data_IF_573183206806
#
_entry.id   IF_573183206806
#
_cell.length_a   1.000
_cell.length_b   1.000
_cell.length_c   1.000
_cell.angle_alpha   90.00
_cell.angle_beta   90.00
_cell.angle_gamma   90.00
#
_symmetry.space_group_name_H-M   'P 1'
#
loop_
_entity.id
_entity.type
_entity.pdbx_description
1 polymer ?
#
# COMPACT_ATOMS: atom_id res chain seq x y z
N UNK A 1 0.69 -12.92 -18.50
CA UNK A 1 0.08 -11.96 -17.04
C UNK A 1 0.23 -10.35 -17.37
N UNK A 2 -0.32 -9.93 -16.62
CA UNK A 2 -1.01 -8.55 -16.82
C UNK A 2 -0.17 -7.61 -15.59
N UNK A 3 -0.06 -6.01 -15.90
CA UNK A 3 0.25 -4.98 -15.00
C UNK A 3 -0.86 -4.97 -13.96
N UNK A 4 -0.93 -4.49 -12.78
CA UNK A 4 -1.79 -4.37 -12.26
C UNK A 4 -1.18 -3.50 -10.96
N UNK A 5 -2.47 -1.87 -10.42
CA UNK A 5 -1.62 -1.79 -9.49
C UNK A 5 -3.49 -1.87 -8.40
N UNK A 6 -2.92 -1.77 -7.03
CA UNK A 6 -4.33 -1.97 -5.82
C UNK A 6 -3.87 -1.32 -4.72
N UNK A 7 -4.84 -0.79 -4.47
CA UNK A 7 -5.29 -0.43 -2.76
C UNK A 7 -5.10 -1.60 -1.95
N UNK A 8 -4.74 -1.99 -0.98
CA UNK A 8 -4.85 -3.52 0.49
C UNK A 8 -5.27 -2.61 1.26
N UNK A 9 -6.32 -2.25 1.55
CA UNK A 9 -7.98 -1.58 2.43
C UNK A 9 -7.49 -2.88 3.79
N UNK A 10 -7.34 -3.03 4.92
CA UNK A 10 -7.14 -4.11 6.26
C UNK A 10 -8.45 -3.06 7.13
N UNK A 11 -9.20 -4.02 7.54
CA UNK A 11 -10.25 -3.74 8.48
C UNK A 11 -10.11 -4.80 9.87
N UNK A 12 -10.09 -3.87 11.37
CA UNK A 12 -9.80 -2.62 11.32
C UNK A 12 -8.98 -2.35 11.30
N UNK A 13 -8.46 -0.78 10.87
CA UNK A 13 -7.27 0.30 10.60
C UNK A 13 -6.21 -0.02 11.65
N UNK A 14 -6.40 -0.68 12.76
CA UNK A 14 -5.29 -0.60 13.71
C UNK A 14 -4.44 -2.16 13.30
N UNK A 15 -5.27 -2.88 12.69
CA UNK A 15 -4.40 -4.11 12.10
C UNK A 15 -3.87 -3.73 10.92
N UNK A 16 -3.49 -2.12 10.30
CA UNK A 16 -2.58 -1.90 9.15
C UNK A 16 -0.88 -2.40 9.63
N UNK A 17 -0.56 -2.16 10.54
CA UNK A 17 0.78 -2.53 11.02
C UNK A 17 1.16 -3.80 11.13
N UNK A 18 0.13 -4.39 10.60
CA UNK A 18 0.02 -6.30 10.47
C UNK A 18 0.55 -6.51 8.85
N UNK A 19 0.24 -5.06 7.73
CA UNK A 19 0.86 -5.36 6.61
C UNK A 19 1.96 -5.46 6.40
N UNK A 20 2.25 -3.94 7.08
CA UNK A 20 3.77 -3.41 7.04
C UNK A 20 4.94 -4.95 7.79
N UNK A 21 4.07 -5.39 8.78
CA UNK A 21 5.13 -6.31 9.55
C UNK A 21 5.27 -7.35 8.86
N UNK A 22 4.19 -8.06 7.09
CA UNK A 22 4.49 -8.63 6.61
C UNK A 22 5.52 -8.29 5.40
N UNK A 23 5.01 -7.23 5.08
CA UNK A 23 5.65 -6.83 3.75
C UNK A 23 7.59 -6.79 4.44
N UNK A 24 8.01 -6.61 5.73
CA UNK A 24 8.98 -6.07 6.28
C UNK A 24 9.87 -8.13 6.39
N UNK A 25 8.81 -9.05 6.69
CA UNK A 25 9.28 -10.47 6.85
C UNK A 25 9.46 -10.40 5.48
N UNK A 26 8.80 -10.63 4.39
CA UNK A 26 8.71 -10.79 3.55
C UNK A 26 10.31 -10.18 2.53
N UNK A 27 10.37 -9.28 2.72
CA UNK A 27 11.37 -8.42 2.50
C UNK A 27 12.72 -9.01 3.28
N UNK A 28 13.11 -9.29 4.09
CA UNK A 28 14.25 -9.57 4.70
C UNK A 28 14.10 -11.02 4.35
N UNK A 29 13.12 -12.22 3.56
CA UNK A 29 13.85 -13.28 3.35
C UNK A 29 13.96 -13.39 1.34
N UNK A 30 14.14 -12.00 1.27
CA UNK A 30 14.25 -11.51 -0.46
C UNK A 30 13.08 -12.32 -1.15
N UNK A 31 11.80 -12.29 -0.81
CA UNK A 31 10.89 -13.01 -1.27
C UNK A 31 10.21 -11.87 -3.03
N UNK A 32 10.52 -10.82 -2.62
CA UNK A 32 10.15 -9.64 -4.00
C UNK A 32 11.65 -9.81 -4.87
N UNK A 33 12.72 -10.48 -4.62
CA UNK A 33 13.47 -10.60 -5.87
C UNK A 33 12.79 -11.64 -6.98
N UNK A 34 11.63 -12.52 -6.60
CA UNK A 34 10.92 -13.48 -7.33
C UNK A 34 9.37 -13.63 -7.40
N UNK A 35 8.84 -12.47 -6.76
CA UNK A 35 7.42 -12.00 -6.62
C UNK A 35 7.48 -11.22 -7.90
N UNK A 36 6.26 -11.61 -8.19
CA UNK A 36 5.68 -11.03 -9.13
C UNK A 36 5.38 -9.74 -8.68
N UNK A 37 4.61 -9.52 -7.61
CA UNK A 37 4.20 -7.68 -6.91
C UNK A 37 5.20 -7.77 -5.39
N UNK A 38 5.12 -6.29 -5.62
CA UNK A 38 5.45 -5.66 -3.95
C UNK A 38 4.50 -4.78 -4.06
N UNK A 39 4.47 -4.47 -2.60
CA UNK A 39 4.66 -3.05 -1.71
C UNK A 39 5.28 -2.26 -2.40
N UNK A 40 4.59 -1.01 -2.90
CA UNK A 40 5.72 -0.41 -3.17
C UNK A 40 5.43 1.27 -2.73
N UNK A 41 4.17 1.61 -1.79
CA UNK A 41 3.70 2.70 -1.06
C UNK A 41 2.63 2.64 0.28
N UNK A 42 2.80 3.57 1.34
CA UNK A 42 1.62 3.34 1.91
C UNK A 42 1.07 4.73 2.23
N UNK A 43 0.01 5.04 1.44
CA UNK A 43 -1.09 6.41 1.83
C UNK A 43 -2.04 6.10 2.57
N UNK A 44 -2.00 7.52 2.67
CA UNK A 44 -2.95 8.17 4.22
C UNK A 44 -4.06 9.47 3.67
N UNK A 45 -5.45 8.76 3.22
CA UNK A 45 -6.15 9.60 2.81
C UNK A 45 -6.88 10.82 3.97
N UNK A 46 -6.19 11.96 2.49
CA UNK A 46 -6.54 13.33 3.22
C UNK A 46 -8.25 13.85 3.36
N UNK A 47 -8.74 12.95 2.21
CA UNK A 47 -10.26 13.23 1.72
C UNK A 47 -10.64 11.72 1.71
N UNK A 48 -11.77 11.38 1.54
CA UNK A 48 -12.18 10.29 1.51
C UNK A 48 -12.93 10.04 -0.35
N UNK A 49 -12.26 8.64 -0.39
CA UNK A 49 -12.43 7.95 -1.59
C UNK A 49 -13.34 6.88 -1.45
N UNK A 50 -14.28 6.85 -2.27
CA UNK A 50 -15.29 5.95 -2.76
C UNK A 50 -16.18 5.76 -1.50
N UNK A 51 -16.42 4.79 -0.53
CA UNK A 51 -16.91 4.31 0.66
C UNK A 51 -15.56 4.17 2.06
N UNK A 52 -13.75 4.94 1.61
CA UNK A 52 -13.43 4.63 2.35
C UNK A 52 -13.03 6.13 3.11
N UNK A 53 -13.51 6.18 3.94
CA UNK A 53 -13.01 7.91 4.91
C UNK A 53 -12.03 8.05 4.82
N UNK A 54 -11.61 9.46 4.89
CA UNK A 54 -10.32 10.43 5.04
C UNK A 54 -9.49 9.89 6.44
N UNK A 55 -8.44 9.59 6.32
CA UNK A 55 -7.76 9.23 7.73
C UNK A 55 -7.21 7.79 7.83
N UNK A 56 -7.95 7.10 6.49
CA UNK A 56 -7.46 6.02 6.11
C UNK A 56 -6.28 5.62 5.99
N UNK A 57 -5.50 4.75 5.76
CA UNK A 57 -4.35 3.92 5.61
C UNK A 57 -4.30 2.95 4.43
N UNK A 58 -3.62 2.69 3.45
CA UNK A 58 -3.97 1.55 2.69
C UNK A 58 -1.96 1.35 1.80
N UNK A 59 -1.62 0.38 1.34
CA UNK A 59 -0.93 -0.42 0.70
C UNK A 59 -1.07 -0.21 -0.53
N UNK A 60 -0.26 0.29 -1.13
CA UNK A 60 0.15 0.66 -2.67
C UNK A 60 0.47 -0.93 -3.16
N UNK A 61 0.16 -1.46 -4.06
CA UNK A 61 1.12 -2.56 -4.39
C UNK A 61 0.52 -2.77 -6.15
N UNK A 62 1.81 -3.10 -6.29
CA UNK A 62 2.40 -2.86 -8.13
C UNK A 62 2.77 -4.19 -8.37
N UNK A 63 2.66 -4.99 -9.42
CA UNK A 63 3.34 -5.90 -10.31
C UNK A 63 2.23 -6.98 -11.35
N UNK A 64 2.55 -8.27 -11.30
CA UNK A 64 1.61 -8.95 -11.93
C UNK A 64 0.04 -9.15 -11.07
N UNK A 65 -0.89 -8.84 -12.18
CA UNK A 65 -2.27 -9.19 -11.51
C UNK A 65 -2.71 -10.21 -10.78
N UNK A 66 -1.61 -11.45 -10.92
CA UNK A 66 -2.02 -12.96 -10.35
C UNK A 66 -1.38 -12.82 -8.66
N UNK A 67 -0.70 -11.81 -8.36
CA UNK A 67 -0.01 -11.96 -7.26
C UNK A 67 -1.18 -10.86 -6.21
N UNK A 68 -1.81 -10.35 -6.72
CA UNK A 68 -2.96 -9.10 -6.36
C UNK A 68 -4.01 -9.96 -4.79
N UNK A 69 -3.36 -10.83 -4.16
CA UNK A 69 -3.85 -11.65 -3.51
C UNK A 69 -2.70 -11.56 -1.85
N UNK A 70 -3.73 -11.78 -0.40
CA UNK A 70 -2.81 -11.75 0.98
C UNK A 70 -2.09 -12.75 0.61
N UNK A 71 -1.98 -13.88 0.01
CA UNK A 71 -0.49 -14.45 -0.22
C UNK A 71 0.50 -14.26 -1.27
N UNK A 72 0.32 -14.19 -2.42
CA UNK A 72 1.01 -13.22 -3.29
C UNK A 72 1.75 -12.26 -2.63
N UNK A 73 1.32 -11.05 -2.01
CA UNK A 73 1.60 -10.06 -1.67
C UNK A 73 2.71 -10.44 -1.16
N UNK A 74 2.53 -11.11 0.37
CA UNK A 74 3.57 -11.63 1.44
C UNK A 74 3.52 -12.59 1.68
N UNK A 75 3.99 -13.67 0.46
CA UNK A 75 4.95 -14.61 0.58
C UNK A 75 4.01 -15.87 1.54
N UNK A 76 2.98 -15.44 1.69
CA UNK A 76 2.35 -16.25 3.17
C UNK A 76 2.75 -15.74 4.39
N UNK A 77 3.14 -14.31 4.49
CA UNK A 77 3.78 -13.81 5.69
C UNK A 77 2.63 -13.04 6.55
N UNK A 78 1.72 -12.93 6.26
CA UNK A 78 -0.10 -12.43 6.65
C UNK A 78 -0.44 -12.99 7.19
N UNK A 79 0.15 -12.90 8.89
CA UNK A 79 -0.83 -13.70 9.40
C UNK A 79 -1.54 -13.00 10.31
N UNK A 80 -2.49 -12.31 9.92
CA UNK A 80 -3.88 -11.20 9.96
C UNK A 80 -5.43 -11.80 10.32
N UNK A 81 -6.11 -11.82 11.35
CA UNK A 81 -7.77 -11.98 11.41
C UNK A 81 -8.53 -10.74 10.84
N UNK A 82 -7.43 -9.90 10.01
CA UNK A 82 -8.24 -8.41 9.38
C UNK A 82 -9.02 -8.84 8.06
N UNK A 83 -10.22 -8.17 8.33
CA UNK A 83 -10.84 -8.01 6.64
C UNK A 83 -9.76 -7.29 5.44
N UNK A 84 -9.21 -8.08 5.01
CA UNK A 84 -8.38 -7.58 3.61
C UNK A 84 -9.47 -7.15 2.34
N UNK A 85 -9.39 -6.19 2.19
CA UNK A 85 -10.22 -5.63 0.48
C UNK A 85 -8.94 -5.17 0.00
N UNK A 86 -9.04 -5.93 -1.28
CA UNK A 86 -7.83 -5.74 -2.51
C UNK A 86 -8.85 -4.74 -3.66
N UNK A 87 -8.19 -3.46 -4.00
CA UNK A 87 -9.36 -2.48 -4.67
C UNK A 87 -8.03 -2.53 -5.70
N UNK A 88 -8.66 -2.52 -7.05
CA UNK A 88 -7.48 -2.03 -8.58
C UNK A 88 -7.89 -0.15 -8.18
N UNK A 89 -6.34 0.21 -8.68
CA UNK A 89 -6.43 1.65 -8.55
C UNK A 89 -7.42 2.13 -9.54
N UNK A 90 -7.25 1.14 -10.74
CA UNK A 90 -8.08 1.93 -11.74
C UNK A 90 -9.83 2.07 -11.80
N UNK A 91 -10.04 1.61 -10.62
CA UNK A 91 -11.26 1.68 -10.27
C UNK A 91 -11.93 2.75 -9.51
N UNK A 92 -10.58 2.83 -8.88
CA UNK A 92 -10.59 4.58 -7.98
C UNK A 92 -10.23 5.80 -8.02
N UNK A 93 -9.43 5.75 -9.58
CA UNK A 93 -8.65 6.72 -10.13
C UNK A 93 -8.59 6.68 -11.90
N UNK A 94 -8.88 7.79 -12.45
CA UNK A 94 -8.27 7.72 -13.85
C UNK A 94 -7.26 7.42 -14.22
N UNK A 95 -6.32 7.09 -14.12
CA UNK A 95 -5.02 7.05 -13.71
C UNK A 95 -4.08 7.58 -13.35
N UNK A 96 -2.70 7.86 -14.35
CA UNK A 96 -1.75 8.93 -13.55
C UNK A 96 -2.13 10.25 -14.27
N UNK A 97 -3.45 10.78 -15.06
CA UNK A 97 -3.75 11.98 -15.22
C UNK A 97 -4.52 12.36 -14.20
N UNK A 98 -5.11 11.21 -13.28
CA UNK A 98 -5.86 11.63 -12.33
C UNK A 98 -5.27 13.22 -11.39
N UNK A 99 -6.38 14.18 -11.23
CA UNK A 99 -5.83 15.61 -10.70
C UNK A 99 -5.46 15.10 -9.19
N UNK A 100 -5.91 13.63 -8.61
CA UNK A 100 -5.53 13.15 -7.50
C UNK A 100 -4.28 13.06 -7.01
N UNK A 101 -4.21 12.61 -8.33
CA UNK A 101 -2.45 12.18 -8.32
C UNK A 101 -1.37 13.11 -8.37
N UNK A 102 -1.85 14.38 -9.19
CA UNK A 102 -1.18 15.53 -8.86
C UNK A 102 -0.03 15.83 -7.60
N UNK A 103 1.39 15.91 -7.87
CA UNK A 103 2.04 16.48 -6.56
C UNK A 103 2.59 14.87 -5.84
N UNK A 104 2.05 13.79 -5.93
CA UNK A 104 2.40 12.98 -5.17
C UNK A 104 3.84 12.28 -6.45
N UNK A 105 4.91 12.27 -5.50
CA UNK A 105 6.25 11.71 -6.53
C UNK A 105 6.27 10.10 -6.11
N UNK A 106 6.09 9.19 -7.04
CA UNK A 106 6.41 7.75 -7.26
C UNK A 106 7.42 7.15 -6.80
N UNK A 107 8.64 7.87 -6.67
CA UNK A 107 10.08 7.32 -7.30
C UNK A 107 10.43 7.54 -5.98
N UNK A 108 10.31 8.74 -5.22
CA UNK A 108 11.51 9.13 -4.23
C UNK A 108 11.04 8.56 -2.89
N UNK A 109 12.18 7.76 -2.05
CA UNK A 109 11.92 7.90 -1.16
C UNK A 109 11.83 8.65 0.57
N UNK A 110 11.24 9.79 -0.65
CA UNK A 110 10.74 10.73 0.74
C UNK A 110 9.14 10.92 0.65
N UNK A 111 8.81 11.48 1.61
CA UNK A 111 7.46 11.49 1.62
C UNK A 111 6.68 12.64 1.07
N UNK A 112 5.46 12.57 0.04
CA UNK A 112 4.96 13.34 -0.97
C UNK A 112 3.38 13.31 0.09
N UNK A 113 3.26 15.10 -0.78
CA UNK A 113 1.69 14.97 -0.32
C UNK A 113 0.89 15.94 -1.46
N UNK A 114 -0.46 15.88 -1.29
CA UNK A 114 -1.09 16.90 -1.82
C UNK A 114 -2.92 17.41 -1.02
N UNK A 115 -3.60 17.71 -1.61
CA UNK A 115 -5.03 17.98 -1.31
C UNK A 115 -5.61 16.53 -1.01
N UNK A 116 -5.02 15.58 -1.38
CA UNK A 116 -6.52 14.86 -1.32
C UNK A 116 -5.70 13.40 -0.61
N UNK A 117 -4.48 13.52 -0.53
CA UNK A 117 -3.79 11.66 0.05
C UNK A 117 -2.25 12.70 0.36
N UNK A 118 -1.71 11.85 1.45
CA UNK A 118 -0.16 11.50 1.87
C UNK A 118 0.32 10.16 1.41
N UNK A 119 1.72 10.07 0.65
CA UNK A 119 2.29 9.12 0.12
C UNK A 119 3.79 9.02 1.24
N UNK A 120 3.77 7.78 1.07
CA UNK A 120 5.23 7.69 2.18
C UNK A 120 5.63 6.21 0.80
N UNK A 121 7.08 6.35 0.88
CA UNK A 121 7.34 4.83 0.40
C UNK A 121 7.18 4.03 1.68
N UNK A 122 6.99 2.43 0.68
CA UNK A 122 6.55 1.65 2.21
C UNK A 122 7.79 1.23 3.07
N UNK A 123 9.29 1.05 2.68
CA UNK A 123 10.80 1.45 3.07
C UNK A 123 10.20 2.33 3.91
N UNK A 124 10.57 3.45 3.84
CA UNK A 124 10.46 4.97 4.63
C UNK A 124 9.40 4.43 5.52
N UNK A 125 7.53 4.06 5.38
CA UNK A 125 6.65 4.04 6.28
C UNK A 125 7.20 2.85 7.17
N UNK A 126 7.73 2.09 6.72
CA UNK A 126 8.29 0.91 7.96
C UNK A 126 9.30 0.98 8.95
N UNK A 127 10.75 1.68 8.34
CA UNK A 127 11.51 2.49 9.04
C UNK A 127 10.96 3.28 10.13
N UNK A 128 9.46 4.42 9.70
CA UNK A 128 8.83 5.51 10.75
C UNK A 128 8.17 4.65 11.48
N UNK A 129 7.56 3.41 11.22
CA UNK A 129 7.28 2.37 12.13
C UNK A 129 7.45 2.29 13.39
N UNK A 130 8.83 1.58 13.08
CA UNK A 130 9.95 1.05 14.06
C UNK A 130 10.26 1.91 15.29
N UNK A 131 10.67 3.31 14.51
CA UNK A 131 10.71 4.31 15.20
C UNK A 131 9.90 5.21 16.23
N UNK A 132 8.80 4.40 16.04
CA UNK A 132 7.34 5.27 16.54
C UNK A 132 7.16 6.57 16.13
N UNK A 133 7.28 6.77 14.86
CA UNK A 133 6.69 8.05 13.81
C UNK A 133 5.85 7.84 13.30
N UNK A 134 5.52 6.75 13.19
CA UNK A 134 4.33 6.89 12.39
C UNK A 134 2.65 6.95 13.18
N UNK A 135 2.00 8.05 12.59
CA UNK A 135 0.97 8.00 13.37
C UNK A 135 -0.28 8.11 12.52
#
# INVERSE_FOLDING_TARGET
MGYQESWFYIEPQHKFKKLIQAYEKAEQSGYYEVAGAEPHSVIVLKQPFGDIPAGKKLLWVCGDRGFHCAAGVFGGELKCSGRLRVIPVEAVLNGTDDPRMKGLDFDSPAPSENAYMKRYSVANYAHRMRAGLAR
#
